data_IF_522828381550
#
_entry.id   IF_522828381550
#
_cell.length_a   1.000
_cell.length_b   1.000
_cell.length_c   1.000
_cell.angle_alpha   90.00
_cell.angle_beta   90.00
_cell.angle_gamma   90.00
#
_symmetry.space_group_name_H-M   'P 1'
#
loop_
_entity.id
_entity.type
_entity.pdbx_description
1 polymer ?
#
# COMPACT_ATOMS: atom_id res chain seq x y z
N UNK A 1 -10.21 26.55 -39.63
CA UNK A 1 -9.78 25.89 -38.79
C UNK A 1 -8.59 24.76 -39.41
N UNK A 2 -7.83 24.95 -39.43
CA UNK A 2 -6.42 24.22 -40.15
C UNK A 2 -5.93 22.74 -39.50
N UNK A 3 -6.66 22.01 -40.31
CA UNK A 3 -6.44 20.12 -39.41
C UNK A 3 -5.31 19.79 -39.49
N UNK A 4 -4.23 20.66 -38.76
CA UNK A 4 -2.52 19.73 -38.62
C UNK A 4 -2.66 18.16 -38.61
N UNK A 5 -2.47 17.63 -39.36
CA UNK A 5 -2.35 16.78 -39.30
C UNK A 5 -0.96 16.21 -38.34
N UNK A 6 -1.93 15.57 -37.23
CA UNK A 6 -0.85 15.29 -36.15
C UNK A 6 0.73 14.40 -36.78
N UNK A 7 2.36 14.55 -36.99
CA UNK A 7 2.55 13.50 -37.09
C UNK A 7 2.45 12.11 -37.10
N UNK A 8 2.20 11.25 -37.87
CA UNK A 8 1.93 9.93 -37.81
C UNK A 8 3.48 9.25 -37.76
N UNK A 9 4.56 9.81 -37.17
CA UNK A 9 5.74 8.86 -37.10
C UNK A 9 5.53 8.61 -35.83
N UNK A 10 5.76 6.91 -35.76
CA UNK A 10 6.14 5.92 -34.24
C UNK A 10 7.50 5.93 -34.36
N UNK A 11 7.67 5.55 -33.05
CA UNK A 11 9.05 5.82 -33.12
C UNK A 11 9.44 3.89 -32.19
N UNK A 12 10.16 2.85 -32.78
CA UNK A 12 10.61 2.22 -32.40
C UNK A 12 11.09 2.11 -30.62
N UNK A 13 12.09 2.93 -30.45
CA UNK A 13 12.42 3.09 -29.22
C UNK A 13 12.70 4.63 -28.51
N UNK A 14 12.51 5.06 -27.56
CA UNK A 14 12.84 6.03 -27.05
C UNK A 14 14.21 6.73 -27.54
N UNK A 15 15.09 6.37 -27.61
CA UNK A 15 16.46 6.71 -27.17
C UNK A 15 17.35 8.12 -28.60
N UNK A 16 16.06 8.00 -29.46
CA UNK A 16 16.15 9.07 -30.86
C UNK A 16 16.13 10.38 -29.93
N UNK A 17 17.28 11.20 -30.73
CA UNK A 17 16.86 12.76 -30.62
C UNK A 17 15.33 13.67 -31.09
N UNK A 18 14.98 12.69 -31.97
CA UNK A 18 13.64 13.19 -32.45
C UNK A 18 12.80 12.80 -31.49
N UNK A 19 12.30 12.21 -31.12
CA UNK A 19 11.68 11.50 -30.24
C UNK A 19 11.28 12.52 -29.19
N UNK A 20 12.55 12.59 -28.54
CA UNK A 20 12.85 13.74 -27.33
C UNK A 20 12.13 15.38 -27.97
N UNK A 21 12.66 15.34 -28.99
CA UNK A 21 11.95 17.34 -29.65
C UNK A 21 11.03 16.95 -29.60
N UNK A 22 10.41 15.84 -30.37
CA UNK A 22 8.61 15.80 -30.36
C UNK A 22 8.01 15.41 -29.24
N UNK A 23 8.70 15.20 -28.10
CA UNK A 23 7.88 15.25 -26.86
C UNK A 23 7.94 16.66 -25.73
N UNK A 24 8.79 17.45 -26.61
CA UNK A 24 9.51 18.79 -25.95
C UNK A 24 8.36 19.57 -26.70
N UNK A 25 7.94 19.36 -27.91
CA UNK A 25 7.22 20.28 -28.83
C UNK A 25 5.47 19.99 -28.31
N UNK A 26 5.03 19.05 -27.67
CA UNK A 26 3.91 18.77 -27.18
C UNK A 26 3.61 19.95 -26.03
N UNK A 27 4.41 20.94 -25.42
CA UNK A 27 4.48 21.52 -24.47
C UNK A 27 4.12 22.78 -25.44
N UNK A 28 4.25 23.05 -26.68
CA UNK A 28 3.28 24.55 -27.35
C UNK A 28 2.13 23.90 -27.94
N UNK A 29 1.43 22.33 -28.00
CA UNK A 29 0.42 22.28 -28.46
C UNK A 29 -0.79 22.64 -26.92
N UNK A 30 -1.48 23.56 -27.35
CA UNK A 30 -2.56 23.98 -26.26
C UNK A 30 -3.59 23.00 -25.87
N UNK A 31 -4.52 22.03 -26.80
CA UNK A 31 -4.57 20.85 -26.84
C UNK A 31 -3.87 20.23 -25.45
N UNK A 32 -3.16 19.33 -26.18
CA UNK A 32 -2.11 18.84 -24.83
C UNK A 32 -2.01 19.27 -23.71
N UNK A 33 -1.86 20.59 -23.41
CA UNK A 33 -2.11 21.53 -21.97
C UNK A 33 -3.30 21.24 -21.38
N UNK A 34 -4.07 21.08 -22.02
CA UNK A 34 -5.75 21.31 -21.56
C UNK A 34 -5.72 19.95 -21.45
N UNK A 35 -5.68 18.85 -22.10
CA UNK A 35 -5.48 17.82 -21.68
C UNK A 35 -4.80 16.81 -20.27
N UNK A 36 -3.75 17.59 -20.27
CA UNK A 36 -2.79 17.56 -18.76
C UNK A 36 -2.86 18.04 -17.84
N UNK A 37 -3.43 19.17 -17.69
CA UNK A 37 -4.71 19.82 -16.96
C UNK A 37 -5.53 18.80 -16.16
N UNK A 38 -6.39 18.31 -17.32
CA UNK A 38 -7.74 17.84 -16.78
C UNK A 38 -6.67 16.25 -16.26
N UNK A 39 -6.01 15.42 -16.62
CA UNK A 39 -4.88 14.31 -16.33
C UNK A 39 -4.53 14.49 -15.22
N UNK A 40 -4.07 15.49 -14.67
CA UNK A 40 -3.62 16.07 -13.30
C UNK A 40 -4.75 16.31 -12.37
N UNK A 41 -6.08 17.03 -12.57
CA UNK A 41 -7.24 16.72 -11.61
C UNK A 41 -7.65 15.09 -11.38
N UNK A 42 -7.73 14.49 -12.62
CA UNK A 42 -8.43 13.16 -12.53
C UNK A 42 -7.32 12.52 -11.50
N UNK A 43 -6.03 12.46 -11.82
CA UNK A 43 -4.84 11.68 -10.94
C UNK A 43 -4.93 12.05 -9.54
N UNK A 44 -5.32 13.46 -9.44
CA UNK A 44 -5.43 13.94 -7.84
C UNK A 44 -7.07 13.03 -6.78
N UNK A 45 -8.02 13.16 -7.74
CA UNK A 45 -8.86 12.53 -7.40
C UNK A 45 -8.41 10.91 -7.04
N UNK A 46 -8.15 10.73 -8.00
CA UNK A 46 -7.89 8.85 -7.78
C UNK A 46 -7.04 8.53 -7.23
N UNK A 47 -5.92 9.75 -6.53
CA UNK A 47 -5.09 8.92 -5.46
C UNK A 47 -5.90 9.27 -4.10
N UNK A 48 -6.81 9.61 -3.80
CA UNK A 48 -8.07 9.79 -2.95
C UNK A 48 -8.52 8.58 -2.76
N UNK A 49 -8.84 7.79 -4.14
CA UNK A 49 -9.37 6.72 -4.09
C UNK A 49 -8.86 5.08 -4.21
N UNK A 50 -7.67 5.17 -3.10
CA UNK A 50 -7.13 3.96 -2.72
C UNK A 50 -7.99 2.91 -1.91
N UNK A 51 -7.97 1.08 -2.45
CA UNK A 51 -8.99 0.16 -2.34
C UNK A 51 -7.81 -0.57 -1.30
N UNK A 52 -8.00 -0.17 0.20
CA UNK A 52 -7.42 -0.76 1.31
C UNK A 52 -7.75 -2.88 1.09
N UNK A 53 -6.85 -3.36 0.72
CA UNK A 53 -7.23 -5.07 0.62
C UNK A 53 -7.11 -5.10 2.73
N UNK A 54 -5.35 -5.02 3.21
CA UNK A 54 -4.76 -5.00 4.30
C UNK A 54 -4.27 -3.65 4.59
N UNK A 55 -4.11 -3.63 5.63
CA UNK A 55 -3.09 -2.08 6.32
C UNK A 55 -1.81 -2.19 5.47
N UNK A 56 -1.12 -2.97 4.65
CA UNK A 56 0.01 -3.04 4.23
C UNK A 56 -0.61 -3.45 2.31
N UNK A 57 -1.40 -3.89 2.18
CA UNK A 57 -2.00 -3.98 0.63
C UNK A 57 -3.02 -3.14 0.42
N UNK A 58 -2.85 -2.26 -0.49
CA UNK A 58 -3.76 -0.68 -1.18
C UNK A 58 -3.76 -0.82 -2.41
N UNK A 59 -4.79 -1.04 -3.12
CA UNK A 59 -4.87 -1.09 -4.98
C UNK A 59 -4.62 0.75 -4.99
N UNK A 60 -3.88 1.41 -5.59
CA UNK A 60 -3.65 2.37 -5.73
C UNK A 60 -4.93 2.69 -7.87
N UNK A 61 -5.60 3.52 -7.90
CA UNK A 61 -5.98 3.46 -9.11
C UNK A 61 -5.42 4.46 -10.20
N UNK A 62 -4.86 5.69 -9.48
CA UNK A 62 -4.15 6.84 -9.77
C UNK A 62 -3.07 6.34 -10.96
N UNK A 63 -2.59 5.13 -11.16
CA UNK A 63 -1.70 4.57 -12.45
C UNK A 63 -2.45 4.59 -13.60
N UNK A 64 -3.45 4.16 -13.83
CA UNK A 64 -4.31 4.30 -14.72
C UNK A 64 -4.28 5.62 -15.81
N UNK A 65 -4.87 6.89 -15.11
CA UNK A 65 -4.69 7.87 -15.33
C UNK A 65 -3.19 8.53 -15.55
N UNK A 66 -2.65 8.20 -15.11
CA UNK A 66 -0.95 8.58 -14.95
C UNK A 66 -0.73 7.62 -16.75
N UNK A 67 -0.55 6.69 -16.92
CA UNK A 67 -0.74 5.54 -18.34
C UNK A 67 -1.04 6.14 -19.41
N UNK A 68 -2.62 6.73 -19.04
CA UNK A 68 -3.50 7.04 -20.20
C UNK A 68 -2.76 8.40 -20.67
N UNK A 69 -2.28 9.42 -19.83
CA UNK A 69 -1.90 10.69 -19.84
C UNK A 69 -0.53 10.70 -20.41
N UNK A 70 0.60 10.04 -19.96
CA UNK A 70 1.98 9.86 -20.13
C UNK A 70 2.28 9.13 -21.86
N UNK A 71 0.99 8.53 -21.91
CA UNK A 71 0.75 7.63 -23.60
C UNK A 71 0.21 9.27 -24.32
N UNK A 72 -0.50 10.49 -24.31
CA UNK A 72 -1.01 11.30 -24.88
C UNK A 72 0.33 12.49 -25.12
N UNK A 73 0.40 12.79 -23.59
CA UNK A 73 1.29 13.71 -24.02
C UNK A 73 3.28 13.59 -23.70
N UNK A 74 3.56 12.52 -23.72
CA UNK A 74 4.65 11.93 -23.41
C UNK A 74 5.37 12.44 -22.66
N UNK A 75 7.05 11.77 -22.86
CA UNK A 75 8.08 11.82 -21.36
C UNK A 75 7.97 13.35 -20.49
N UNK A 76 8.01 14.52 -21.80
CA UNK A 76 8.50 16.09 -21.13
C UNK A 76 7.39 16.29 -20.24
N UNK A 77 6.23 16.35 -21.33
CA UNK A 77 4.97 16.86 -20.06
C UNK A 77 4.35 15.76 -19.27
N UNK A 78 4.67 14.54 -18.82
CA UNK A 78 4.51 13.92 -18.12
C UNK A 78 5.32 14.24 -16.85
N UNK A 79 6.37 14.63 -16.85
CA UNK A 79 7.14 14.79 -15.94
C UNK A 79 6.72 15.83 -15.40
N UNK A 80 6.28 17.00 -15.90
CA UNK A 80 6.05 18.09 -14.96
C UNK A 80 4.75 17.95 -14.51
N UNK A 81 3.58 17.11 -15.11
CA UNK A 81 2.80 16.61 -14.85
C UNK A 81 3.01 15.98 -13.28
N UNK A 82 3.74 15.24 -13.28
CA UNK A 82 3.78 14.06 -12.15
C UNK A 82 4.80 15.38 -10.89
N UNK A 83 5.59 15.85 -11.06
CA UNK A 83 5.63 16.87 -10.06
C UNK A 83 4.68 18.16 -9.40
N UNK A 84 3.70 18.05 -10.55
CA UNK A 84 2.53 19.59 -10.06
C UNK A 84 1.58 18.61 -9.30
N UNK A 85 1.46 16.94 -9.85
CA UNK A 85 0.54 15.92 -8.87
C UNK A 85 0.78 15.74 -7.44
N UNK A 86 2.45 15.69 -7.15
CA UNK A 86 3.14 15.42 -5.99
C UNK A 86 3.07 16.68 -5.51
N UNK A 87 3.39 17.92 -5.12
CA UNK A 87 2.28 19.25 -4.72
C UNK A 87 1.58 19.22 -4.67
N UNK A 88 0.26 19.16 -5.54
CA UNK A 88 -0.93 19.56 -5.75
C UNK A 88 -1.36 18.32 -4.35
N UNK A 89 -0.80 17.33 -4.55
CA UNK A 89 -1.32 16.08 -3.77
C UNK A 89 -1.00 15.96 -2.09
N UNK A 90 0.19 16.47 -1.86
CA UNK A 90 0.73 16.89 -0.40
C UNK A 90 -0.31 17.88 -0.01
N UNK A 91 -0.29 18.89 -0.78
CA UNK A 91 -1.18 20.09 -0.31
C UNK A 91 -2.70 19.75 -0.26
N UNK A 92 -2.93 19.05 -0.84
CA UNK A 92 -4.75 18.88 -1.07
C UNK A 92 -4.63 17.53 0.39
N UNK A 93 -4.00 16.82 0.61
CA UNK A 93 -3.58 15.71 1.76
C UNK A 93 -2.31 15.63 2.17
N UNK A 94 -1.80 16.67 3.36
CA UNK A 94 -0.37 16.35 4.22
C UNK A 94 -0.48 14.94 4.58
N UNK A 95 0.73 14.43 4.04
CA UNK A 95 0.83 12.82 5.41
C UNK A 95 2.62 12.82 5.71
N UNK A 96 2.79 13.29 6.40
CA UNK A 96 4.11 13.75 7.60
C UNK A 96 4.61 14.63 7.26
N UNK A 97 6.34 14.82 6.65
CA UNK A 97 7.16 16.01 5.97
C UNK A 97 7.35 15.60 4.94
N UNK A 98 7.14 16.71 4.05
CA UNK A 98 7.31 17.10 2.69
C UNK A 98 8.39 16.45 2.28
N UNK A 99 9.18 15.65 1.24
CA UNK A 99 10.43 15.13 1.05
C UNK A 99 10.45 15.23 -0.42
N UNK A 100 11.35 15.94 -0.86
CA UNK A 100 11.34 16.45 -2.52
C UNK A 100 11.96 15.21 -2.86
N UNK A 101 12.39 14.11 -2.72
CA UNK A 101 13.35 13.31 -3.41
C UNK A 101 12.32 12.25 -3.67
N UNK A 102 10.88 12.36 -2.89
CA UNK A 102 9.80 11.53 -3.21
C UNK A 102 8.83 11.92 -4.58
N UNK A 103 9.47 12.99 -5.17
CA UNK A 103 8.80 13.72 -6.37
C UNK A 103 9.83 12.67 -7.57
N UNK A 104 10.96 12.42 -7.44
CA UNK A 104 11.76 11.37 -8.59
C UNK A 104 10.62 10.08 -8.70
N UNK A 105 10.39 9.26 -7.70
CA UNK A 105 9.20 8.38 -7.62
C UNK A 105 8.03 8.54 -8.75
N UNK A 106 7.70 9.65 -8.56
CA UNK A 106 6.15 10.48 -9.37
C UNK A 106 6.48 10.04 -10.66
N UNK A 107 8.11 11.20 -10.76
CA UNK A 107 8.31 11.62 -12.40
C UNK A 107 8.93 10.17 -12.78
N UNK A 108 9.43 9.41 -12.04
CA UNK A 108 10.14 8.21 -12.45
C UNK A 108 8.97 7.34 -13.52
N UNK A 109 7.56 7.25 -12.16
CA UNK A 109 6.42 6.22 -12.87
C UNK A 109 5.89 6.84 -13.91
N UNK A 110 5.77 8.25 -14.38
CA UNK A 110 5.15 8.74 -15.06
C UNK A 110 6.39 9.09 -16.86
N UNK A 111 7.22 9.06 -16.40
CA UNK A 111 8.53 9.21 -17.43
C UNK A 111 8.57 7.75 -17.86
N UNK A 112 8.51 6.52 -17.39
CA UNK A 112 8.23 5.57 -17.79
C UNK A 112 7.42 4.87 -18.46
N UNK A 113 5.99 5.03 -18.06
CA UNK A 113 4.80 4.62 -18.63
C UNK A 113 4.95 5.85 -20.51
N UNK A 114 5.63 6.74 -20.16
CA UNK A 114 5.73 7.71 -21.44
C UNK A 114 6.54 6.95 -22.45
N UNK A 115 7.66 6.07 -21.89
CA UNK A 115 8.94 5.64 -22.78
C UNK A 115 8.27 4.26 -23.03
N UNK A 116 7.33 3.60 -22.78
CA UNK A 116 6.88 2.60 -23.30
C UNK A 116 5.68 3.09 -24.18
N UNK A 117 4.63 3.95 -24.29
CA UNK A 117 3.80 3.90 -24.17
C UNK A 117 3.42 5.38 -25.59
N UNK A 118 4.09 6.12 -25.34
CA UNK A 118 4.15 7.68 -26.15
C UNK A 118 5.06 7.41 -27.70
N UNK A 119 3.72 7.75 -28.26
CA UNK A 119 4.33 7.67 -30.00
C UNK A 119 4.58 6.41 -30.56
N UNK A 120 4.39 5.09 -29.74
CA UNK A 120 4.60 3.46 -29.61
C UNK A 120 3.48 3.37 -30.42
N UNK A 121 3.32 1.77 -30.68
CA UNK A 121 2.67 1.26 -31.10
C UNK A 121 2.30 0.07 -29.84
N UNK A 122 1.34 0.39 -29.50
CA UNK A 122 0.41 0.26 -27.78
C UNK A 122 0.52 -1.76 -27.87
N UNK A 123 1.12 -2.53 -27.41
CA UNK A 123 1.11 -4.11 -27.07
C UNK A 123 0.90 -4.44 -26.03
N UNK A 124 0.25 -5.46 -25.61
CA UNK A 124 0.48 -6.37 -24.39
C UNK A 124 1.18 -6.60 -23.88
N UNK A 125 2.57 -7.15 -24.63
CA UNK A 125 3.78 -7.19 -24.01
C UNK A 125 4.30 -5.81 -23.03
N UNK A 126 4.26 -4.83 -24.45
CA UNK A 126 4.55 -3.24 -23.73
C UNK A 126 4.34 -3.09 -22.80
N UNK A 127 2.76 -2.90 -23.05
CA UNK A 127 1.97 -2.66 -20.74
C UNK A 127 2.16 -3.53 -19.68
N UNK A 128 2.38 -4.31 -19.94
CA UNK A 128 3.07 -5.23 -19.18
C UNK A 128 4.72 -4.84 -19.13
N UNK A 129 5.20 -4.88 -19.45
CA UNK A 129 6.79 -4.38 -19.44
C UNK A 129 6.70 -3.05 -18.65
N UNK A 130 6.31 -2.07 -19.18
CA UNK A 130 6.18 -1.02 -18.61
C UNK A 130 5.38 -0.93 -17.09
N UNK A 131 4.67 -1.77 -17.04
CA UNK A 131 4.50 -1.90 -15.49
C UNK A 131 5.44 -2.60 -14.49
N UNK A 132 6.29 -3.53 -14.91
CA UNK A 132 6.75 -3.99 -14.50
C UNK A 132 8.39 -3.55 -14.44
N UNK A 133 8.58 -2.52 -15.57
CA UNK A 133 9.86 -1.27 -14.92
C UNK A 133 9.80 -1.03 -13.74
N UNK A 134 8.36 -0.02 -13.47
CA UNK A 134 8.09 0.64 -12.86
C UNK A 134 8.00 0.23 -11.09
N UNK A 135 7.22 -0.68 -11.18
CA UNK A 135 7.24 -1.87 -9.84
C UNK A 135 8.48 -1.87 -9.53
N UNK A 136 9.63 -2.51 -10.25
CA UNK A 136 10.65 -3.22 -9.84
C UNK A 136 11.48 -1.74 -10.10
N UNK A 137 11.80 -1.20 -11.16
CA UNK A 137 12.79 -0.28 -11.08
C UNK A 137 12.51 1.51 -10.16
N UNK A 138 11.58 1.96 -9.84
CA UNK A 138 11.11 3.00 -9.26
C UNK A 138 10.23 2.16 -8.00
N UNK A 139 9.23 1.41 -7.89
CA UNK A 139 9.06 1.31 -6.69
C UNK A 139 9.50 0.36 -5.42
N UNK A 140 10.70 -0.03 -6.02
CA UNK A 140 11.50 -1.01 -5.02
C UNK A 140 13.39 -0.31 -5.35
N UNK A 141 13.83 -0.25 -6.38
CA UNK A 141 14.93 0.34 -6.70
C UNK A 141 14.92 1.51 -6.09
N UNK A 142 14.50 2.57 -6.52
CA UNK A 142 14.61 3.92 -6.41
C UNK A 142 13.82 4.36 -5.17
N UNK A 143 12.90 3.56 -4.75
CA UNK A 143 11.84 4.11 -3.63
C UNK A 143 12.70 4.21 -2.09
N UNK A 144 13.27 2.63 -2.40
CA UNK A 144 14.01 2.11 -1.08
C UNK A 144 15.17 2.84 -0.67
N UNK A 145 16.37 3.20 -1.39
CA UNK A 145 17.22 4.69 -1.01
C UNK A 145 16.65 5.59 -0.63
N UNK A 146 15.37 6.16 -1.07
CA UNK A 146 14.94 7.56 -1.01
C UNK A 146 14.01 7.36 0.72
N UNK A 147 13.61 6.06 1.03
CA UNK A 147 13.04 5.72 2.32
C UNK A 147 13.92 6.01 3.16
N UNK A 148 15.34 5.05 3.20
CA UNK A 148 16.40 4.44 4.09
C UNK A 148 16.63 6.83 4.32
N UNK A 149 16.76 7.68 3.26
CA UNK A 149 17.55 9.33 3.51
C UNK A 149 16.19 9.95 4.24
N UNK A 150 14.87 9.38 3.90
CA UNK A 150 13.83 10.11 4.71
C UNK A 150 14.02 9.97 6.26
N UNK A 151 14.24 8.38 6.40
CA UNK A 151 14.43 7.78 7.90
C UNK A 151 15.23 8.19 8.65
N UNK A 152 16.76 8.65 7.88
CA UNK A 152 17.78 9.16 8.48
C UNK A 152 17.75 10.87 8.91
N UNK A 153 16.82 11.40 8.05
CA UNK A 153 16.63 12.71 8.39
C UNK A 153 15.99 13.28 9.54
N UNK A 154 14.38 12.45 9.67
CA UNK A 154 13.20 12.76 10.13
C UNK A 154 12.85 12.19 11.27
N UNK A 155 13.57 10.35 11.44
CA UNK A 155 12.52 9.91 11.89
C UNK A 155 13.40 9.59 12.96
N UNK A 156 14.26 10.58 13.64
CA UNK A 156 14.65 10.54 15.41
C UNK A 156 15.57 9.41 15.59
N UNK A 157 16.41 8.73 14.48
CA UNK A 157 17.55 7.89 14.47
C UNK A 157 17.33 6.00 14.50
N UNK A 158 15.72 6.50 14.17
CA UNK A 158 15.28 5.16 13.08
C UNK A 158 15.56 4.71 11.83
N UNK A 159 16.59 3.75 11.82
CA UNK A 159 16.63 3.09 10.68
C UNK A 159 15.94 2.69 10.09
N UNK A 160 15.84 3.06 8.36
CA UNK A 160 15.11 1.72 7.49
C UNK A 160 15.52 1.25 6.69
N UNK A 161 15.60 -0.37 7.69
CA UNK A 161 16.56 -1.50 7.20
C UNK A 161 15.57 -2.13 5.98
N UNK A 162 16.72 -2.61 5.27
CA UNK A 162 16.09 -3.69 4.00
C UNK A 162 14.88 -4.27 4.13
N UNK A 163 14.83 -4.93 5.58
CA UNK A 163 14.13 -5.47 6.02
C UNK A 163 12.99 -5.02 6.09
N UNK A 164 12.48 -3.39 6.47
CA UNK A 164 11.39 -2.64 6.31
C UNK A 164 11.06 -2.53 4.77
N UNK A 165 11.50 -3.00 4.00
CA UNK A 165 11.45 -2.57 2.22
C UNK A 165 10.83 -4.03 2.51
N UNK A 166 10.83 -5.14 2.80
CA UNK A 166 9.97 -6.46 2.29
C UNK A 166 8.92 -6.80 2.06
N UNK A 167 8.32 -5.64 2.61
CA UNK A 167 6.33 -5.88 2.88
C UNK A 167 6.62 -4.29 1.07
N UNK A 168 7.15 -3.95 1.03
CA UNK A 168 6.69 -3.17 0.08
C UNK A 168 7.14 -4.18 -1.42
N UNK A 169 8.34 -4.47 -1.32
CA UNK A 169 8.77 -5.46 -2.51
C UNK A 169 7.62 -6.84 -2.42
N UNK A 170 7.50 -7.15 -1.53
CA UNK A 170 5.80 -8.58 -1.79
C UNK A 170 4.67 -7.81 -2.13
N UNK A 171 4.26 -6.52 -1.95
CA UNK A 171 3.25 -5.97 -2.40
C UNK A 171 3.51 -5.66 -3.92
N UNK A 172 4.55 -5.00 -4.35
CA UNK A 172 4.62 -4.88 -5.82
C UNK A 172 4.91 -6.55 -6.94
N UNK A 173 5.66 -7.37 -5.91
CA UNK A 173 5.53 -8.68 -6.92
C UNK A 173 4.21 -8.76 -7.29
N UNK A 174 3.21 -9.41 -5.94
CA UNK A 174 2.01 -9.58 -6.00
C UNK A 174 1.04 -8.81 -6.44
N UNK A 175 0.52 -7.88 -6.75
CA UNK A 175 0.20 -6.74 -7.26
C UNK A 175 0.25 -6.94 -9.19
N UNK A 176 1.31 -6.97 -9.45
CA UNK A 176 1.73 -6.60 -10.46
C UNK A 176 1.02 -7.33 -11.76
N UNK A 177 0.84 -8.90 -10.96
CA UNK A 177 -0.51 -10.01 -12.41
C UNK A 177 -1.52 -8.71 -12.60
N UNK A 178 -2.34 -8.00 -10.95
CA UNK A 178 -3.48 -7.80 -11.21
C UNK A 178 -3.51 -6.26 -11.72
N UNK A 179 -2.58 -5.54 -11.61
CA UNK A 179 -1.95 -4.14 -11.88
C UNK A 179 -1.84 -4.04 -13.46
N UNK A 180 -0.82 -4.98 -13.94
CA UNK A 180 -1.16 -5.46 -15.77
C UNK A 180 -2.04 -6.01 -16.19
N UNK A 181 -2.82 -6.69 -15.86
CA UNK A 181 -4.28 -7.11 -16.40
C UNK A 181 -5.21 -5.99 -16.46
N UNK A 182 -5.28 -5.62 -15.04
CA UNK A 182 -6.55 -3.92 -14.96
C UNK A 182 -5.70 -2.75 -15.92
N UNK A 183 -4.72 -2.66 -16.18
CA UNK A 183 -3.93 -1.69 -17.38
C UNK A 183 -3.98 -2.05 -18.61
N UNK A 184 -3.89 -3.21 -19.25
CA UNK A 184 -3.96 -3.29 -20.19
C UNK A 184 -5.12 -3.37 -20.55
N UNK A 185 -6.55 -4.12 -20.13
CA UNK A 185 -7.72 -4.17 -20.25
C UNK A 185 -8.21 -2.65 -20.04
N UNK A 186 -7.94 -1.55 -18.84
CA UNK A 186 -8.00 0.00 -19.52
C UNK A 186 -7.73 0.49 -20.70
N UNK A 187 -6.41 0.44 -20.83
CA UNK A 187 -5.52 0.81 -22.10
C UNK A 187 -6.39 0.34 -23.58
N UNK A 188 -7.20 -1.26 -23.38
CA UNK A 188 -8.17 -1.75 -24.70
C UNK A 188 -9.18 -0.72 -25.07
N UNK A 189 -9.61 -0.36 -23.84
CA UNK A 189 -11.36 0.94 -24.03
C UNK A 189 -10.78 2.20 -24.44
N UNK A 190 -9.50 2.68 -23.98
CA UNK A 190 -9.14 4.12 -23.91
C UNK A 190 -8.34 4.49 -25.15
N UNK A 191 -7.71 3.42 -25.84
CA UNK A 191 -6.90 3.66 -26.72
C UNK A 191 -7.31 3.99 -27.99
N UNK A 192 -8.59 3.47 -28.57
CA UNK A 192 -9.95 3.73 -29.24
C UNK A 192 -9.86 5.12 -29.32
N UNK A 193 -10.71 5.46 -28.23
CA UNK A 193 -11.46 6.63 -27.90
C UNK A 193 -9.95 7.98 -27.98
N UNK A 194 -9.33 7.49 -27.55
CA UNK A 194 -7.95 8.58 -27.59
C UNK A 194 -7.34 9.12 -29.14
N UNK A 195 -7.35 7.60 -30.42
CA UNK A 195 -7.32 7.70 -31.39
C UNK A 195 -8.13 8.64 -32.65
N UNK A 196 -9.53 8.71 -32.03
CA UNK A 196 -10.84 9.41 -32.37
C UNK A 196 -10.59 10.63 -32.42
N UNK A 197 -10.61 11.02 -30.72
CA UNK A 197 -9.77 12.16 -30.66
C UNK A 197 -8.55 12.76 -30.93
N UNK A 198 -8.00 12.34 -32.13
CA UNK A 198 -6.14 13.06 -32.75
C UNK A 198 -5.72 13.09 -31.71
N UNK A 199 -5.45 12.58 -30.10
CA UNK A 199 -5.07 12.67 -29.12
C UNK A 199 -3.67 11.70 -29.10
N UNK A 200 -3.84 10.36 -29.72
CA UNK A 200 -2.88 9.59 -29.83
C UNK A 200 -2.51 9.25 -30.97
N UNK A 201 -1.04 9.27 -31.44
CA UNK A 201 -0.44 8.66 -33.01
C UNK A 201 -0.90 7.36 -33.11
N UNK A 202 -1.70 7.00 -34.51
CA UNK A 202 -1.74 5.86 -35.03
C UNK A 202 -0.72 5.20 -36.12
N UNK A 203 -0.22 5.87 -36.46
CA UNK A 203 1.33 5.33 -37.24
C UNK A 203 0.03 5.10 -38.81
N UNK A 204 0.91 4.91 -39.91
CA UNK A 204 0.72 4.87 -41.41
C UNK A 204 -0.61 4.26 -41.29
N UNK A 205 -0.58 3.19 -40.86
CA UNK A 205 -1.98 1.76 -40.69
C UNK A 205 -2.88 1.66 -40.15
N UNK A 206 -3.19 3.17 -39.43
CA UNK A 206 -4.61 3.49 -39.48
C UNK A 206 -5.41 2.53 -38.11
N UNK A 207 -4.81 1.75 -37.26
CA UNK A 207 -5.05 1.31 -36.34
C UNK A 207 -4.20 0.88 -35.16
N UNK A 208 -4.13 2.03 -34.50
CA UNK A 208 -3.47 1.59 -32.89
C UNK A 208 -4.17 1.09 -32.05
N UNK A 209 -4.93 -0.37 -32.23
CA UNK A 209 -6.04 -0.87 -31.29
C UNK A 209 -5.33 -1.81 -30.65
N UNK A 210 -5.40 -2.11 -29.41
CA UNK A 210 -4.87 -3.08 -28.11
C UNK A 210 -5.80 -4.53 -28.93
N UNK A 211 -5.79 -5.19 -29.38
CA UNK A 211 -6.73 -6.18 -30.13
C UNK A 211 -5.73 -7.34 -29.47
N UNK A 212 -6.70 -8.09 -28.60
CA UNK A 212 -6.21 -9.56 -28.22
C UNK A 212 -6.91 -10.30 -28.82
N UNK A 213 -5.59 -11.55 -29.42
CA UNK A 213 -5.91 -12.38 -29.19
C UNK A 213 -6.48 -13.74 -28.35
N UNK A 214 -6.92 -14.49 -28.31
CA UNK A 214 -7.44 -15.52 -28.07
C UNK A 214 -6.79 -15.81 -26.75
N UNK A 215 -5.47 -16.08 -27.17
CA UNK A 215 -4.18 -16.90 -26.14
C UNK A 215 -3.42 -16.21 -25.61
N UNK A 216 -3.79 -14.34 -25.93
CA UNK A 216 -3.19 -13.10 -24.64
C UNK A 216 -4.54 -13.26 -23.97
N UNK A 217 -5.30 -13.37 -24.52
CA UNK A 217 -7.05 -13.31 -23.52
C UNK A 217 -6.37 -14.23 -22.17
N UNK A 218 -6.55 -15.42 -22.82
CA UNK A 218 -6.56 -16.56 -21.80
C UNK A 218 -5.17 -16.56 -21.09
N UNK A 219 -4.11 -16.15 -21.87
CA UNK A 219 -2.52 -15.66 -20.61
C UNK A 219 -3.24 -14.76 -19.41
N UNK A 220 -3.48 -13.34 -20.16
CA UNK A 220 -3.81 -12.30 -18.98
C UNK A 220 -4.95 -12.66 -18.09
N UNK A 221 -5.69 -13.63 -18.45
CA UNK A 221 -6.37 -14.15 -17.16
C UNK A 221 -6.08 -15.05 -16.65
N UNK A 222 -5.38 -15.87 -16.75
CA UNK A 222 -4.87 -17.14 -16.18
C UNK A 222 -3.22 -16.09 -15.47
N UNK A 223 -2.93 -14.68 -15.64
CA UNK A 223 -1.67 -14.04 -14.93
C UNK A 223 -2.77 -13.33 -13.72
N UNK A 224 -3.92 -12.79 -13.99
CA UNK A 224 -4.75 -12.28 -13.04
C UNK A 224 -5.10 -13.07 -11.75
N UNK A 225 -5.97 -14.53 -12.77
CA UNK A 225 -6.05 -15.56 -11.62
C UNK A 225 -5.16 -16.05 -10.36
N UNK A 226 -3.35 -15.86 -11.29
CA UNK A 226 -2.19 -15.94 -10.44
C UNK A 226 -2.17 -15.09 -9.55
N UNK A 227 -2.74 -14.19 -9.81
CA UNK A 227 -2.15 -12.76 -8.86
C UNK A 227 -3.39 -12.64 -8.22
N UNK A 228 -4.21 -13.15 -8.09
CA UNK A 228 -5.41 -13.25 -7.02
C UNK A 228 -5.21 -14.23 -6.41
N UNK A 229 -4.77 -15.40 -6.43
CA UNK A 229 -4.71 -16.49 -5.86
C UNK A 229 -2.77 -16.22 -5.08
N UNK A 230 -2.38 -15.66 -5.47
CA UNK A 230 -1.02 -15.55 -4.68
C UNK A 230 -1.93 -14.20 -3.37
N UNK A 231 -2.44 -13.03 -3.84
CA UNK A 231 -2.52 -12.47 -2.51
C UNK A 231 -3.34 -13.02 -1.73
N UNK A 232 -4.41 -14.47 -2.14
CA UNK A 232 -5.35 -14.44 -1.30
C UNK A 232 -4.54 -15.51 -0.25
N UNK A 233 -3.65 -16.45 -1.07
CA UNK A 233 -2.94 -17.02 -0.36
C UNK A 233 -1.40 -16.41 0.50
N UNK A 234 -1.10 -15.55 0.30
CA UNK A 234 -0.60 -14.46 0.90
C UNK A 234 -1.55 -14.19 2.31
N UNK A 235 -2.26 -13.13 2.20
CA UNK A 235 -3.38 -13.82 2.79
C UNK A 235 -3.40 -14.38 4.55
N UNK A 236 -3.93 -15.52 3.97
CA UNK A 236 -4.06 -17.19 4.39
C UNK A 236 -2.73 -17.12 5.34
N UNK A 237 -1.88 -16.87 4.67
CA UNK A 237 -0.52 -16.88 5.54
C UNK A 237 -0.43 -15.87 6.37
N UNK A 238 -0.39 -14.29 6.19
CA UNK A 238 -0.38 -13.54 7.09
C UNK A 238 -1.37 -13.57 8.28
N UNK A 239 -2.79 -13.88 8.11
CA UNK A 239 -3.75 -14.35 9.39
C UNK A 239 -3.33 -15.63 9.92
N UNK A 240 -2.79 -16.29 9.78
CA UNK A 240 -2.36 -17.91 9.74
C UNK A 240 -1.16 -17.75 10.65
N UNK A 241 -0.18 -16.36 10.59
CA UNK A 241 0.91 -16.24 11.39
C UNK A 241 0.90 -15.13 12.20
N UNK A 242 -0.15 -14.37 12.03
CA UNK A 242 0.02 -13.33 13.07
C UNK A 242 -1.54 -12.84 13.91
N UNK A 243 -2.54 -14.00 14.03
CA UNK A 243 -3.62 -14.25 14.94
C UNK A 243 -3.33 -15.37 15.97
N UNK A 244 -2.41 -14.89 16.68
CA UNK A 244 -2.29 -15.69 18.07
C UNK A 244 -3.04 -16.54 19.05
N UNK A 245 -3.86 -15.48 19.35
CA UNK A 245 -4.90 -15.81 20.45
C UNK A 245 -5.47 -16.41 20.59
N UNK A 246 -6.39 -17.74 19.45
CA UNK A 246 -6.96 -18.67 19.97
C UNK A 246 -6.26 -19.95 19.89
N UNK A 247 -5.20 -19.78 19.99
CA UNK A 247 -3.82 -21.32 20.49
C UNK A 247 -3.50 -21.06 21.86
N UNK A 248 -3.53 -20.35 22.23
CA UNK A 248 -3.54 -20.28 23.65
C UNK A 248 -3.22 -21.45 24.97
N UNK A 249 -2.52 -21.96 25.19
CA UNK A 249 -3.09 -23.21 26.34
C UNK A 249 -3.95 -22.42 27.56
N UNK A 250 -4.39 -23.04 28.78
CA UNK A 250 -4.95 -22.38 30.20
C UNK A 250 -3.29 -21.84 30.40
N UNK A 251 -2.54 -22.63 30.36
CA UNK A 251 -1.03 -22.24 31.12
C UNK A 251 -0.53 -20.48 30.55
N UNK A 252 -0.57 -21.37 29.14
CA UNK A 252 -0.12 -19.83 28.63
C UNK A 252 -0.73 -18.47 28.30
N UNK A 253 -2.12 -18.75 28.63
CA UNK A 253 -3.05 -17.49 28.53
C UNK A 253 -2.95 -16.56 30.19
N UNK A 254 -2.73 -17.63 31.32
CA UNK A 254 -2.20 -17.68 32.50
C UNK A 254 -1.17 -16.18 32.34
N UNK A 255 0.00 -16.93 31.99
CA UNK A 255 1.42 -16.12 31.98
C UNK A 255 1.20 -14.89 31.04
N UNK A 256 0.67 -15.10 29.80
CA UNK A 256 0.12 -13.79 29.16
C UNK A 256 -0.32 -12.73 29.40
N UNK A 257 -1.67 -13.08 30.21
CA UNK A 257 -2.47 -12.01 30.73
C UNK A 257 -1.36 -11.45 31.98
N UNK A 258 -0.73 -12.60 32.55
CA UNK A 258 -0.48 -11.93 34.12
C UNK A 258 0.76 -11.12 33.32
N UNK A 259 1.79 -11.88 32.53
CA UNK A 259 2.53 -10.69 32.14
C UNK A 259 1.96 -9.41 31.71
N UNK A 260 0.74 -9.48 30.61
CA UNK A 260 0.70 -7.75 30.39
C UNK A 260 -0.14 -6.99 31.43
N UNK A 261 -0.73 -7.59 32.67
CA UNK A 261 -0.85 -7.02 34.12
C UNK A 261 0.00 -6.09 34.19
N UNK A 262 1.35 -6.90 34.68
CA UNK A 262 2.64 -6.62 35.40
C UNK A 262 3.07 -5.46 34.63
N UNK A 263 3.02 -5.55 32.92
CA UNK A 263 3.49 -4.13 31.99
C UNK A 263 2.70 -3.17 32.67
N UNK A 264 1.42 -3.24 32.20
CA UNK A 264 0.02 -1.82 32.81
C UNK A 264 0.33 -1.06 33.70
N UNK A 265 0.21 -1.86 34.73
CA UNK A 265 0.58 -1.75 36.54
C UNK A 265 1.61 -0.79 36.35
N UNK A 266 2.54 -0.67 36.26
CA UNK A 266 4.11 -0.49 35.95
C UNK A 266 4.27 0.77 34.94
N UNK A 267 3.78 0.84 33.64
CA UNK A 267 3.52 1.61 32.90
C UNK A 267 2.78 2.62 32.95
N UNK A 268 1.50 2.84 33.80
CA UNK A 268 0.32 3.48 33.94
C UNK A 268 0.20 3.78 35.33
N UNK A 269 0.70 3.50 36.11
CA UNK A 269 0.40 3.31 37.76
C UNK A 269 -0.49 3.11 38.52
N UNK A 270 -1.32 1.43 37.62
CA UNK A 270 -2.60 1.07 38.10
C UNK A 270 -2.36 0.27 39.47
N UNK A 271 -3.41 0.18 40.07
CA UNK A 271 -3.08 -0.85 41.49
C UNK A 271 -3.21 -2.59 41.12
N UNK A 272 -2.15 -2.71 41.42
CA UNK A 272 -1.38 -4.55 41.13
C UNK A 272 -2.46 -5.50 41.68
N UNK A 273 -3.66 -4.99 42.86
CA UNK A 273 -3.95 -6.02 43.74
C UNK A 273 -5.50 -5.88 42.80
N UNK A 274 -5.65 -5.05 42.26
CA UNK A 274 -7.07 -4.90 41.42
C UNK A 274 -6.95 -5.03 40.12
N UNK A 275 -6.18 -4.91 39.69
CA UNK A 275 -6.24 -5.20 38.40
C UNK A 275 -5.72 -6.16 37.43
N UNK A 276 -6.10 -5.95 36.45
CA UNK A 276 -6.46 -7.69 35.97
C UNK A 276 -6.41 -7.83 34.46
N UNK A 277 -5.59 -8.33 33.21
CA UNK A 277 -6.02 -7.82 31.99
C UNK A 277 -6.50 -9.18 31.59
N UNK A 278 -7.01 -9.25 30.11
CA UNK A 278 -7.11 -10.20 29.22
C UNK A 278 -6.86 -10.50 27.75
N UNK A 279 -5.83 -11.16 27.43
CA UNK A 279 -5.33 -11.03 26.51
C UNK A 279 -6.29 -11.10 25.27
N UNK A 280 -7.31 -10.27 24.35
CA UNK A 280 -7.79 -10.14 23.38
C UNK A 280 -7.67 -10.91 22.38
N UNK A 281 -6.46 -10.46 21.58
CA UNK A 281 -6.03 -10.62 20.24
C UNK A 281 -3.93 -10.49 20.37
N UNK A 282 -3.71 -10.96 19.99
CA UNK A 282 -2.19 -11.26 19.69
C UNK A 282 -2.03 -11.11 17.76
N UNK A 283 -0.89 -9.88 17.56
CA UNK A 283 -0.43 -9.84 16.13
C UNK A 283 0.88 -9.78 16.10
N UNK A 284 1.31 -10.67 15.49
CA UNK A 284 2.99 -10.71 15.48
C UNK A 284 2.86 -9.80 14.36
N UNK A 285 4.10 -8.73 14.09
CA UNK A 285 4.24 -8.29 12.90
C UNK A 285 4.89 -8.79 11.77
N UNK A 286 4.72 -8.99 10.39
CA UNK A 286 5.21 -9.80 10.06
C UNK A 286 6.91 -9.18 9.39
N UNK A 287 8.14 -10.21 9.39
CA UNK A 287 9.28 -10.05 9.74
C UNK A 287 9.66 -9.80 10.32
N UNK A 288 9.39 -9.18 11.06
CA UNK A 288 9.34 -8.80 12.88
C UNK A 288 9.79 -9.13 14.06
N UNK A 289 10.47 -9.29 15.02
CA UNK A 289 10.43 -9.79 16.11
C UNK A 289 9.27 -8.67 17.46
N UNK A 290 8.30 -7.86 16.64
CA UNK A 290 7.00 -7.28 17.40
C UNK A 290 5.81 -7.91 17.26
N UNK A 291 5.33 -8.30 18.26
CA UNK A 291 3.81 -8.22 18.53
C UNK A 291 2.95 -7.16 19.38
N UNK A 292 2.06 -6.96 18.43
CA UNK A 292 1.02 -6.10 18.94
C UNK A 292 -0.20 -6.84 19.77
N UNK A 293 -0.22 -6.97 21.10
CA UNK A 293 -1.36 -7.39 22.00
C UNK A 293 -2.41 -6.47 22.21
N UNK A 294 -3.15 -6.95 21.97
CA UNK A 294 -4.75 -6.03 21.89
C UNK A 294 -5.14 -6.69 23.71
N UNK A 295 -5.39 -6.34 24.77
CA UNK A 295 -5.89 -6.82 26.25
C UNK A 295 -7.30 -5.45 26.63
N UNK A 296 -7.80 -6.36 27.27
CA UNK A 296 -9.02 -6.11 27.92
C UNK A 296 -8.78 -5.97 29.30
N UNK A 297 -8.70 -4.53 29.84
CA UNK A 297 -8.53 -4.51 31.20
C UNK A 297 -9.64 -4.27 32.24
N UNK A 298 -9.56 -5.22 33.22
CA UNK A 298 -10.51 -5.28 34.37
C UNK A 298 -9.99 -4.36 35.55
N UNK A 299 -11.04 -4.24 36.22
CA UNK A 299 -10.60 -4.22 37.87
C UNK A 299 -11.60 -4.94 38.64
N UNK A 300 -11.29 -6.32 39.91
CA UNK A 300 -11.55 -7.01 40.45
C UNK A 300 -11.85 -6.11 41.71
N UNK A 301 -13.01 -6.82 42.44
CA UNK A 301 -13.20 -6.57 43.86
C UNK A 301 -13.06 -7.49 44.75
N UNK A 302 -11.87 -7.44 45.62
CA UNK A 302 -11.64 -7.59 46.51
C UNK A 302 -12.57 -8.33 47.37
N UNK A 303 -13.20 -7.76 47.59
CA UNK A 303 -14.47 -8.08 48.80
C UNK A 303 -15.38 -9.45 48.21
N UNK A 304 -15.75 -9.11 46.62
CA UNK A 304 -16.35 -10.12 45.93
C UNK A 304 -15.71 -11.76 46.18
N UNK A 305 -13.93 -11.86 46.67
CA UNK A 305 -13.75 -12.86 46.38
C UNK A 305 -13.67 -13.68 47.90
N UNK A 306 -14.19 -15.22 47.49
CA UNK A 306 -13.91 -16.00 48.73
C UNK A 306 -12.76 -16.30 49.11
N UNK A 307 -12.05 -16.70 48.39
CA UNK A 307 -10.62 -16.89 48.75
C UNK A 307 -9.51 -15.80 47.65
N UNK A 308 -8.67 -14.79 47.79
CA UNK A 308 -8.43 -13.80 46.77
C UNK A 308 -7.58 -14.39 46.19
N UNK A 309 -6.54 -14.81 46.70
CA UNK A 309 -5.07 -15.50 46.35
C UNK A 309 -5.64 -16.30 45.05
N UNK A 310 -6.36 -17.44 44.96
CA UNK A 310 -7.09 -18.56 44.59
C UNK A 310 -7.90 -18.06 43.26
N UNK A 311 -8.56 -17.11 43.85
CA UNK A 311 -9.82 -17.06 42.89
C UNK A 311 -9.15 -15.69 41.59
N UNK A 312 -8.33 -14.62 42.24
CA UNK A 312 -7.14 -13.91 41.36
C UNK A 312 -6.35 -15.00 40.08
N UNK A 313 -5.62 -15.73 40.77
CA UNK A 313 -4.84 -17.19 39.92
C UNK A 313 -6.07 -17.56 38.99
N UNK A 314 -7.26 -18.14 39.00
CA UNK A 314 -8.17 -18.27 38.18
C UNK A 314 -8.55 -16.94 37.31
N UNK A 315 -9.17 -16.23 37.53
CA UNK A 315 -9.07 -14.95 36.91
C UNK A 315 -8.24 -14.71 35.66
N UNK A 316 -6.64 -14.53 35.99
CA UNK A 316 -5.46 -14.15 35.22
C UNK A 316 -5.37 -16.07 34.38
N UNK A 317 -5.74 -17.03 34.18
CA UNK A 317 -6.23 -18.14 33.57
C UNK A 317 -7.39 -17.71 32.45
N UNK A 318 -8.67 -16.89 32.73
CA UNK A 318 -9.53 -16.89 31.70
C UNK A 318 -9.24 -16.18 30.38
N UNK A 319 -10.15 -16.92 29.33
CA UNK A 319 -9.93 -16.17 28.43
C UNK A 319 -11.27 -15.73 27.64
N UNK A 320 -10.74 -14.57 26.86
CA UNK A 320 -11.82 -13.58 26.95
C UNK A 320 -13.19 -13.95 26.85
N UNK A 321 -13.90 -14.81 26.49
CA UNK A 321 -15.20 -15.08 26.54
C UNK A 321 -15.85 -15.46 28.17
N UNK A 322 -14.90 -15.74 29.16
CA UNK A 322 -15.05 -16.23 29.93
C UNK A 322 -14.95 -14.87 31.32
N UNK A 323 -13.93 -14.08 31.11
CA UNK A 323 -13.90 -12.77 31.23
C UNK A 323 -14.69 -12.00 31.46
N UNK A 324 -15.62 -11.94 30.24
CA UNK A 324 -16.83 -11.36 29.78
C UNK A 324 -18.09 -11.78 30.83
N UNK A 325 -17.93 -13.15 30.74
CA UNK A 325 -18.87 -13.40 31.76
C UNK A 325 -18.70 -13.00 33.34
N UNK A 326 -17.50 -13.56 33.82
CA UNK A 326 -17.52 -12.68 35.27
C UNK A 326 -17.69 -11.35 35.42
N UNK A 327 -17.63 -10.83 34.44
CA UNK A 327 -17.78 -9.44 34.38
C UNK A 327 -19.41 -8.80 34.44
N UNK A 328 -19.89 -9.73 33.90
CA UNK A 328 -21.41 -9.59 34.66
C UNK A 328 -22.18 -9.94 35.17
N UNK A 329 -21.04 -10.67 36.01
CA UNK A 329 -21.52 -11.65 37.55
C UNK A 329 -21.38 -10.40 38.68
N UNK A 330 -20.74 -9.21 38.74
CA UNK A 330 -20.28 -8.14 39.01
C UNK A 330 -18.75 -8.51 39.93
N UNK A 331 -18.14 -9.60 39.74
CA UNK A 331 -16.81 -9.84 40.20
C UNK A 331 -15.74 -9.34 39.69
N UNK A 332 -15.79 -8.75 38.52
CA UNK A 332 -14.97 -7.85 37.84
C UNK A 332 -15.64 -6.82 36.96
N UNK A 333 -15.40 -5.97 37.13
CA UNK A 333 -15.91 -4.87 36.09
C UNK A 333 -14.41 -4.26 35.01
N UNK A 334 -15.36 -4.51 33.82
CA UNK A 334 -14.38 -3.83 32.72
C UNK A 334 -14.03 -2.02 32.75
N UNK A 335 -12.77 -2.05 32.51
CA UNK A 335 -12.12 -0.48 32.51
C UNK A 335 -11.87 0.11 31.21
N UNK A 336 -10.76 -0.90 30.54
CA UNK A 336 -10.62 -0.20 29.08
C UNK A 336 -10.43 -1.02 28.03
N UNK A 337 -9.76 -0.98 27.31
CA UNK A 337 -8.85 -2.32 25.98
C UNK A 337 -7.34 -1.09 26.19
N UNK A 338 -5.95 -1.66 26.28
CA UNK A 338 -4.98 -1.38 26.20
C UNK A 338 -4.58 -1.69 24.86
N UNK A 339 -3.67 -1.19 24.29
CA UNK A 339 -2.59 -2.09 22.76
C UNK A 339 -1.30 -2.03 23.76
N UNK A 340 -0.54 -3.03 23.73
CA UNK A 340 0.71 -3.27 23.78
C UNK A 340 1.68 -3.39 22.60
N UNK A 341 2.79 -2.92 22.23
CA UNK A 341 2.94 -3.51 21.57
C UNK A 341 5.09 -3.87 21.83
N UNK A 342 5.10 -5.09 21.78
CA UNK A 342 6.51 -5.57 22.51
C UNK A 342 7.52 -6.45 21.42
N UNK A 343 8.48 -6.30 21.79
CA UNK A 343 9.66 -6.89 21.06
C UNK A 343 10.10 -7.98 21.81
N UNK A 344 9.37 -9.44 21.19
CA UNK A 344 9.39 -10.85 21.94
C UNK A 344 11.26 -11.24 21.99
N UNK A 345 11.95 -10.74 21.64
CA UNK A 345 13.02 -11.15 21.23
C UNK A 345 13.98 -10.45 22.80
N UNK A 346 13.80 -9.00 22.53
CA UNK A 346 14.56 -8.49 23.63
C UNK A 346 13.75 -8.49 25.05
N UNK A 347 12.13 -8.88 24.66
CA UNK A 347 11.28 -8.03 25.95
C UNK A 347 11.16 -7.16 26.17
N UNK A 348 11.24 -5.88 25.32
CA UNK A 348 11.14 -4.40 25.66
C UNK A 348 9.94 -4.13 25.12
N UNK A 349 9.15 -3.70 25.72
CA UNK A 349 7.91 -2.77 25.54
C UNK A 349 8.03 -1.57 24.50
N UNK A 350 7.58 -1.32 23.58
CA UNK A 350 8.35 -0.42 22.60
C UNK A 350 7.11 0.76 22.39
N UNK A 351 5.54 0.38 22.86
CA UNK A 351 4.97 1.01 23.30
C UNK A 351 3.42 0.84 23.66
N UNK A 352 2.96 1.63 24.57
CA UNK A 352 1.39 1.70 25.14
C UNK A 352 0.53 2.78 25.13
N UNK A 353 -0.67 1.90 24.61
CA UNK A 353 -2.07 3.20 24.07
C UNK A 353 -3.15 2.43 24.92
N UNK A 354 -3.81 3.74 25.91
CA UNK A 354 -5.08 3.17 26.86
C UNK A 354 -6.04 3.95 25.90
N UNK A 355 -6.76 3.14 25.83
CA UNK A 355 -7.76 3.52 24.84
C UNK A 355 -9.32 4.04 25.76
#
# INVERSE_FOLDING_TARGET
MSNKQKSTTLYSHPFSKAYWRDAAAELKDTHILVFAALMIALRLVMKQISIPITPVLRINTAYFVNALGAMVYGPVVAAICAVITDVLGYIIRPDGVYFIPFVLTEVGGSVFFALFLYRARVTTPRVMLSRFSINLLINVVLQTPIMMWYYALYMGGKQYTFLMAVPSIVKNILMFPIESFLLALFLSVMLPITCRLGLTYTGSDAKNELRFTKKQIAGLAALFIIGVGCVFGYLGYYYKTTSLSAKYTAEERYEKNTEMTKILVSAENLDADTTVTTVESAYKKFLSNETTYTVAVYSVDPDALADYDKDLETIRGLSKSKAKAVAGDGVMTYQTTATIVRNEKTGEVLDIVLK
#
